data_IF_017836187941
#
_entry.id   IF_017836187941
#
_cell.length_a   1.000
_cell.length_b   1.000
_cell.length_c   1.000
_cell.angle_alpha   90.00
_cell.angle_beta   90.00
_cell.angle_gamma   90.00
#
_symmetry.space_group_name_H-M   'P 1'
#
loop_
_entity.id
_entity.type
_entity.pdbx_description
1 polymer ?
#
# COMPACT_ATOMS: atom_id res chain seq x y z
N UNK A 1 -16.15 -9.42 -2.89
CA UNK A 1 -14.81 -8.21 -2.17
C UNK A 1 -13.66 -8.42 -3.41
N UNK A 2 -13.60 -7.09 -3.37
CA UNK A 2 -12.20 -7.36 -4.41
C UNK A 2 -10.85 -7.12 -3.67
N UNK A 3 -9.69 -7.37 -4.31
CA UNK A 3 -8.23 -7.10 -3.81
C UNK A 3 -7.92 -6.36 -5.09
N UNK A 4 -6.97 -5.07 -4.84
CA UNK A 4 -5.93 -4.66 -5.79
C UNK A 4 -4.80 -5.20 -6.35
N UNK A 5 -4.82 -5.15 -7.44
CA UNK A 5 -3.55 -5.92 -8.17
C UNK A 5 -2.57 -5.60 -7.57
N UNK A 6 -2.49 -4.23 -7.21
CA UNK A 6 -1.43 -3.69 -6.28
C UNK A 6 -1.05 -4.33 -4.86
N UNK A 7 -1.79 -5.26 -4.67
CA UNK A 7 -1.11 -6.35 -3.41
C UNK A 7 -0.03 -6.77 -4.44
N UNK A 8 -0.36 -7.38 -5.84
CA UNK A 8 0.76 -8.14 -6.75
C UNK A 8 1.74 -7.21 -7.76
N UNK A 9 1.13 -5.96 -8.34
CA UNK A 9 1.60 -5.34 -8.98
C UNK A 9 2.88 -4.04 -8.59
N UNK A 10 2.73 -3.59 -7.22
CA UNK A 10 3.87 -3.53 -6.57
C UNK A 10 4.39 -4.84 -5.41
N UNK A 11 5.76 -5.01 -6.16
CA UNK A 11 5.86 -6.23 -5.54
C UNK A 11 6.18 -6.06 -3.91
N UNK A 12 6.52 -5.01 -3.69
CA UNK A 12 6.63 -4.39 -2.14
C UNK A 12 4.78 -4.73 -1.11
N UNK A 13 3.79 -3.97 -1.44
CA UNK A 13 2.40 -4.70 -1.32
C UNK A 13 1.79 -5.64 -1.14
N UNK A 14 2.16 -6.51 -2.11
CA UNK A 14 1.59 -8.05 -2.06
C UNK A 14 2.64 -8.80 -1.31
N UNK A 15 4.04 -8.36 -1.41
CA UNK A 15 5.18 -9.30 -0.16
C UNK A 15 5.04 -8.66 1.29
N UNK A 16 4.77 -7.53 1.16
CA UNK A 16 4.25 -7.07 2.74
C UNK A 16 2.98 -7.59 3.66
N UNK A 17 1.89 -8.24 2.67
CA UNK A 17 0.83 -8.85 3.51
C UNK A 17 0.76 -9.76 3.33
N UNK A 18 1.38 -10.74 2.11
CA UNK A 18 2.32 -11.75 2.38
C UNK A 18 3.07 -12.37 3.59
N UNK A 19 4.30 -11.75 3.84
CA UNK A 19 5.00 -11.95 4.63
C UNK A 19 4.53 -11.51 6.27
N UNK A 20 3.43 -10.94 6.17
CA UNK A 20 2.28 -10.80 7.73
C UNK A 20 1.63 -12.50 7.66
N UNK A 21 1.26 -12.60 6.10
CA UNK A 21 0.61 -13.92 6.45
C UNK A 21 1.17 -15.33 7.39
N UNK A 22 2.48 -15.08 7.57
CA UNK A 22 3.36 -15.90 8.44
C UNK A 22 2.70 -16.17 9.86
N UNK A 23 1.68 -15.42 10.43
CA UNK A 23 1.17 -15.12 11.20
C UNK A 23 -0.42 -16.25 11.12
N UNK A 24 -1.24 -15.71 9.64
CA UNK A 24 -2.30 -16.36 9.06
C UNK A 24 -2.36 -17.41 7.92
N UNK A 25 -1.29 -17.29 7.24
CA UNK A 25 -0.95 -18.21 6.27
C UNK A 25 -1.28 -17.47 5.30
N UNK A 26 -1.28 -18.33 4.07
CA UNK A 26 -1.76 -18.55 2.69
C UNK A 26 -3.15 -18.67 2.70
N UNK A 27 -3.49 -19.33 4.09
CA UNK A 27 -5.06 -19.61 3.84
C UNK A 27 -6.08 -18.56 4.09
N UNK A 28 -5.72 -17.67 4.57
CA UNK A 28 -6.53 -16.66 4.63
C UNK A 28 -6.78 -16.27 2.79
N UNK A 29 -5.79 -15.89 2.34
CA UNK A 29 -6.46 -16.05 1.17
C UNK A 29 -6.88 -16.73 -0.30
N UNK A 30 -6.39 -17.63 0.34
CA UNK A 30 -7.72 -19.36 -0.11
C UNK A 30 -8.85 -18.75 0.43
N UNK A 31 -9.44 -18.48 1.87
CA UNK A 31 -10.41 -18.43 2.20
C UNK A 31 -11.15 -17.18 1.69
N UNK A 32 -10.42 -16.61 0.90
CA UNK A 32 -10.83 -14.85 0.06
C UNK A 32 -11.10 -15.49 -0.82
N UNK A 33 -10.39 -16.31 -1.45
CA UNK A 33 -10.93 -16.94 -3.31
C UNK A 33 -12.01 -17.50 -2.88
N UNK A 34 -12.49 -18.47 -1.85
CA UNK A 34 -13.41 -19.60 -1.75
C UNK A 34 -14.60 -18.67 -1.41
N UNK A 35 -14.88 -17.87 -0.99
CA UNK A 35 -15.63 -16.40 -0.60
C UNK A 35 -15.97 -15.96 -2.05
N UNK A 36 -15.29 -16.09 -3.10
CA UNK A 36 -15.50 -14.99 -4.28
C UNK A 36 -14.70 -13.42 -4.36
N UNK A 37 -13.54 -13.37 -3.96
CA UNK A 37 -13.05 -12.83 -4.01
C UNK A 37 -12.17 -12.17 -5.11
N UNK A 38 -12.46 -11.87 -5.79
CA UNK A 38 -11.43 -11.36 -7.10
C UNK A 38 -10.51 -10.54 -7.12
N UNK A 39 -9.99 -10.53 -7.76
CA UNK A 39 -8.51 -9.29 -8.05
C UNK A 39 -9.30 -8.44 -9.05
N UNK A 40 -9.05 -7.53 -8.91
CA UNK A 40 -8.73 -6.34 -10.10
C UNK A 40 -7.79 -6.23 -10.67
N UNK A 41 -8.08 -5.00 -11.88
CA UNK A 41 -6.97 -4.95 -12.84
C UNK A 41 -6.13 -3.60 -12.49
N UNK A 42 -6.22 -2.85 -11.85
CA UNK A 42 -5.73 -1.85 -11.04
C UNK A 42 -6.44 -1.96 -9.44
N UNK A 43 -5.16 -0.56 -8.94
CA UNK A 43 -6.28 -0.20 -7.61
C UNK A 43 -7.31 0.68 -7.46
N UNK A 44 -7.43 1.54 -8.65
CA UNK A 44 -8.62 2.65 -8.77
C UNK A 44 -9.96 1.51 -9.47
N UNK A 45 -9.36 0.78 -9.76
CA UNK A 45 -10.70 -0.35 -10.47
C UNK A 45 -11.22 -0.75 -9.13
N UNK A 46 -10.20 -1.47 -7.75
CA UNK A 46 -11.30 -1.85 -6.51
C UNK A 46 -11.87 -0.99 -6.18
N UNK A 47 -11.53 0.79 -6.25
CA UNK A 47 -12.20 1.74 -5.13
C UNK A 47 -13.36 1.75 -5.74
N UNK A 48 -12.97 2.26 -7.20
CA UNK A 48 -14.53 2.42 -7.92
C UNK A 48 -15.62 1.69 -8.38
N UNK A 49 -15.42 0.28 -8.23
CA UNK A 49 -16.21 -0.76 -7.94
C UNK A 49 -16.75 -1.01 -6.29
N UNK A 50 -16.15 -0.71 -5.42
CA UNK A 50 -16.80 -0.47 -4.27
C UNK A 50 -18.28 1.19 -4.07
N UNK A 51 -17.23 2.07 -4.71
CA UNK A 51 -17.69 3.36 -5.17
C UNK A 51 -19.49 2.91 -5.54
N UNK A 52 -19.10 2.22 -6.42
CA UNK A 52 -20.18 1.58 -7.79
C UNK A 52 -21.22 0.52 -6.92
N UNK A 53 -21.10 0.10 -5.95
CA UNK A 53 -21.50 -0.83 -5.10
C UNK A 53 -21.65 -2.15 -6.19
N UNK A 54 -20.54 -2.44 -7.11
CA UNK A 54 -20.42 -3.35 -7.29
C UNK A 54 -19.69 -4.57 -6.67
N UNK A 55 -19.02 -3.78 -5.59
CA UNK A 55 -18.27 -4.82 -4.50
C UNK A 55 -18.51 -4.23 -2.89
N UNK A 56 -18.69 -4.93 -2.03
CA UNK A 56 -19.15 -4.30 -0.80
C UNK A 56 -18.01 -3.69 -0.03
N UNK A 57 -16.90 -4.48 -0.49
CA UNK A 57 -15.81 -4.60 0.07
C UNK A 57 -14.46 -4.53 -0.65
N UNK A 58 -13.21 -3.47 -0.80
CA UNK A 58 -11.90 -3.86 -1.35
C UNK A 58 -10.79 -2.89 -0.51
N UNK A 59 -9.72 -3.97 -0.82
CA UNK A 59 -8.24 -4.29 -0.18
C UNK A 59 -7.43 -3.22 -1.47
N UNK A 60 -7.13 -2.23 -0.69
CA UNK A 60 -6.43 -1.05 -1.49
C UNK A 60 -5.75 -0.28 -0.85
N UNK A 61 -5.01 0.81 -1.24
CA UNK A 61 -3.93 1.78 -0.59
C UNK A 61 -5.05 2.77 -0.02
N UNK A 62 -4.81 3.18 1.12
CA UNK A 62 -5.65 4.21 1.97
C UNK A 62 -5.41 5.62 1.21
N UNK A 63 -3.98 5.97 0.91
CA UNK A 63 -4.06 7.07 -0.08
C UNK A 63 -4.75 7.81 -1.13
N UNK A 64 -5.27 6.42 -2.36
CA UNK A 64 -5.96 6.75 -3.39
C UNK A 64 -7.37 6.24 -2.30
N UNK A 65 -7.67 5.53 -1.58
CA UNK A 65 -9.31 5.62 -0.75
C UNK A 65 -9.82 7.47 -0.20
N UNK A 66 -8.47 7.99 -0.18
CA UNK A 66 -8.78 9.48 0.69
C UNK A 66 -8.82 10.59 -0.36
N UNK A 67 -7.98 10.09 -1.54
CA UNK A 67 -8.30 10.97 -2.55
C UNK A 67 -9.30 11.21 -3.48
N UNK A 68 -9.87 9.47 -3.51
CA UNK A 68 -11.48 9.59 -3.82
C UNK A 68 -12.66 10.02 -2.61
N UNK A 69 -12.30 10.00 -1.80
CA UNK A 69 -13.61 10.68 -0.74
C UNK A 69 -13.07 11.96 -0.73
N UNK A 70 -12.33 12.69 -0.85
CA UNK A 70 -12.05 14.27 -1.14
C UNK A 70 -12.92 14.73 -2.46
N UNK A 71 -12.88 13.69 -3.43
CA UNK A 71 -13.77 13.66 -4.38
C UNK A 71 -15.17 13.39 -4.70
N UNK A 72 -15.97 13.04 -3.55
CA UNK A 72 -17.35 12.88 -2.96
C UNK A 72 -17.29 11.50 -3.32
N UNK A 73 -16.64 10.27 -3.51
CA UNK A 73 -16.70 9.08 -3.79
C UNK A 73 -17.88 8.91 -2.39
N UNK A 74 -18.97 8.02 -2.06
CA UNK A 74 -19.49 7.18 -1.31
C UNK A 74 -18.94 6.39 -0.49
N UNK A 75 -17.86 6.07 -0.02
CA UNK A 75 -16.86 4.77 0.03
C UNK A 75 -16.17 5.55 1.57
N UNK A 76 -16.17 4.44 2.43
CA UNK A 76 -15.32 4.20 3.85
C UNK A 76 -14.07 3.91 3.73
N UNK A 77 -12.77 4.16 4.82
CA UNK A 77 -12.00 3.49 5.08
C UNK A 77 -12.45 2.90 6.41
N UNK A 78 -12.10 1.47 5.78
CA UNK A 78 -12.51 0.36 7.97
C UNK A 78 -10.65 0.14 7.89
N UNK A 79 -10.34 -0.12 9.01
CA UNK A 79 -8.52 -0.18 9.67
C UNK A 79 -9.09 -1.16 10.04
N UNK A 80 -8.19 -2.56 9.78
CA UNK A 80 -8.38 -3.80 10.58
C UNK A 80 -7.93 -4.23 11.77
N UNK A 81 -8.67 -4.24 12.43
CA UNK A 81 -7.82 -4.97 14.21
C UNK A 81 -6.53 -5.37 14.20
N UNK A 82 -6.49 -6.09 13.35
CA UNK A 82 -4.84 -7.10 13.06
C UNK A 82 -4.00 -5.54 13.23
N UNK A 83 -4.40 -4.16 12.01
CA UNK A 83 -3.23 -3.56 11.80
C UNK A 83 -3.45 -3.24 9.97
N UNK A 84 -3.37 -2.28 9.59
CA UNK A 84 -2.83 -2.03 8.45
C UNK A 84 -1.22 -2.21 8.58
N UNK A 85 -0.94 -2.66 6.77
CA UNK A 85 0.41 -2.60 6.72
C UNK A 85 1.03 -0.95 6.44
N UNK A 86 2.05 -0.67 7.04
CA UNK A 86 2.72 0.02 6.59
C UNK A 86 3.74 0.03 4.97
N UNK A 87 3.14 0.47 4.09
CA UNK A 87 4.36 0.75 2.90
C UNK A 87 5.21 1.95 2.67
N UNK A 88 6.04 1.55 2.68
CA UNK A 88 7.15 2.95 2.79
C UNK A 88 7.89 3.08 1.15
N UNK A 89 7.69 4.02 0.79
CA UNK A 89 8.23 4.68 -0.64
C UNK A 89 9.93 4.83 -0.40
N UNK A 90 11.15 4.60 -1.06
CA UNK A 90 12.10 4.52 -0.41
C UNK A 90 12.53 5.36 -1.78
N UNK A 91 13.39 6.21 -0.87
CA UNK A 91 14.26 7.31 -1.86
C UNK A 91 15.59 6.94 -2.02
N UNK A 92 16.26 7.22 -3.37
CA UNK A 92 17.88 6.86 -2.79
C UNK A 92 18.38 7.54 -4.08
N UNK A 93 20.13 7.43 -3.92
CA UNK A 93 20.95 8.21 -4.76
C UNK A 93 21.64 7.60 -5.31
N UNK A 94 21.48 7.54 -6.63
CA UNK A 94 22.31 6.01 -7.65
C UNK A 94 23.74 6.42 -7.60
N UNK A 95 24.87 5.21 -6.84
CA UNK A 95 26.31 5.13 -6.47
C UNK A 95 26.99 5.36 -8.29
N UNK A 96 26.22 5.62 -9.16
CA UNK A 96 26.89 6.01 -10.57
C UNK A 96 26.62 7.64 -10.86
N UNK A 97 25.54 8.22 -10.17
CA UNK A 97 24.85 9.42 -10.87
C UNK A 97 26.41 10.02 -10.56
N UNK A 98 26.71 11.25 -11.79
CA UNK A 98 27.33 12.54 -12.03
C UNK A 98 27.60 13.67 -10.91
N UNK A 99 25.71 13.38 -10.57
CA UNK A 99 25.57 14.91 -10.16
C UNK A 99 25.15 14.78 -8.72
N UNK A 100 25.76 14.20 -8.10
CA UNK A 100 25.90 13.52 -6.68
C UNK A 100 25.28 14.86 -5.57
N UNK A 101 26.02 16.15 -5.96
CA UNK A 101 25.24 16.90 -5.08
C UNK A 101 24.14 17.12 -5.04
N UNK A 102 23.37 17.35 -6.41
CA UNK A 102 21.95 17.54 -6.21
C UNK A 102 21.11 17.04 -5.99
N UNK A 103 21.83 15.26 -6.02
CA UNK A 103 20.99 14.89 -6.24
C UNK A 103 20.74 14.03 -4.27
N UNK A 104 21.92 14.36 -3.74
CA UNK A 104 21.98 14.86 -2.23
C UNK A 104 20.42 16.19 -1.73
N UNK A 105 21.04 17.10 -2.51
CA UNK A 105 20.38 18.34 -1.92
C UNK A 105 18.58 17.80 -2.61
N UNK A 106 18.35 17.24 -3.49
CA UNK A 106 16.69 16.54 -3.54
C UNK A 106 16.04 15.95 -2.28
N UNK A 107 17.33 15.21 -2.12
CA UNK A 107 16.94 13.66 -0.93
C UNK A 107 16.69 14.42 0.34
N UNK A 108 17.50 15.77 0.76
CA UNK A 108 17.33 16.50 1.46
C UNK A 108 16.32 17.57 1.46
N UNK A 109 15.70 18.05 0.66
CA UNK A 109 14.70 18.62 0.09
C UNK A 109 13.14 17.48 0.34
N UNK A 110 13.14 16.55 0.13
CA UNK A 110 12.36 15.59 0.35
C UNK A 110 12.05 15.44 1.47
N UNK A 111 13.09 15.04 2.79
CA UNK A 111 12.85 15.14 3.75
C UNK A 111 12.70 16.01 4.99
N UNK A 112 12.73 17.61 4.20
CA UNK A 112 13.05 18.71 5.01
C UNK A 112 11.01 19.28 5.32
N UNK A 113 11.06 19.68 5.86
CA UNK A 113 9.69 20.33 6.80
C UNK A 113 8.71 20.62 5.17
N UNK A 114 9.49 21.63 4.34
CA UNK A 114 8.44 22.24 3.49
C UNK A 114 8.14 20.67 2.55
N UNK A 115 9.37 20.26 1.89
CA UNK A 115 8.89 18.64 1.32
C UNK A 115 7.82 17.99 1.82
N UNK A 116 7.76 17.81 3.15
CA UNK A 116 7.32 16.46 3.86
C UNK A 116 5.84 16.82 3.86
N UNK A 117 5.88 18.63 3.84
CA UNK A 117 4.01 19.11 3.77
C UNK A 117 3.91 19.11 2.36
N UNK A 118 4.55 19.12 1.46
CA UNK A 118 4.15 19.50 0.11
C UNK A 118 3.54 17.49 -0.39
N UNK A 119 4.53 16.68 0.25
CA UNK A 119 3.91 15.25 0.40
C UNK A 119 2.44 14.87 0.54
N UNK A 120 2.48 15.16 2.44
CA UNK A 120 0.83 15.49 2.68
C UNK A 120 -0.22 15.92 1.63
N UNK A 121 0.36 17.02 1.38
CA UNK A 121 -0.98 18.05 0.25
C UNK A 121 -1.11 16.88 -0.94
N UNK A 122 -0.50 16.25 -1.21
CA UNK A 122 -0.78 14.79 -2.37
C UNK A 122 -1.74 13.90 -1.73
N UNK A 123 -2.06 13.96 -0.21
CA UNK A 123 -2.68 12.90 0.28
C UNK A 123 -2.15 11.36 0.76
N UNK A 124 -0.57 11.96 0.60
CA UNK A 124 0.50 10.71 1.10
C UNK A 124 0.81 11.06 2.37
N UNK A 125 1.16 9.72 3.40
CA UNK A 125 1.44 10.00 4.54
C UNK A 125 3.07 10.40 5.14
N UNK A 126 3.22 11.68 5.46
CA UNK A 126 4.67 11.87 5.47
C UNK A 126 5.46 11.00 6.71
N UNK A 127 6.73 10.68 6.57
CA UNK A 127 7.39 10.51 7.40
C UNK A 127 7.74 11.57 8.48
N UNK A 128 7.61 12.55 8.66
CA UNK A 128 8.01 13.67 9.84
C UNK A 128 6.91 13.50 10.66
N UNK A 129 7.12 13.42 12.07
CA UNK A 129 6.03 13.85 12.83
C UNK A 129 5.58 15.18 13.01
N UNK A 130 4.08 14.91 13.56
CA UNK A 130 3.94 16.91 14.35
C UNK A 130 3.90 18.32 12.90
N UNK A 131 3.41 17.38 11.79
CA UNK A 131 3.15 17.94 11.01
C UNK A 131 1.48 18.45 11.25
N UNK A 132 1.36 20.33 10.86
CA UNK A 132 -0.31 20.14 11.29
C UNK A 132 -1.11 20.00 10.07
N UNK A 133 -2.35 19.47 9.72
CA UNK A 133 -3.49 19.26 9.13
C UNK A 133 -2.77 17.46 8.45
N UNK A 134 -1.88 16.85 8.92
CA UNK A 134 -2.11 15.83 8.36
C UNK A 134 -3.13 14.99 8.92
N UNK A 135 -3.79 13.61 7.74
CA UNK A 135 -4.79 12.91 8.76
C UNK A 135 -3.80 11.56 9.23
N UNK A 136 -3.93 11.66 10.52
CA UNK A 136 -3.17 10.34 11.24
C UNK A 136 -3.71 9.24 10.73
N UNK A 137 -2.62 8.30 10.12
CA UNK A 137 -3.09 6.87 9.86
C UNK A 137 -4.13 6.54 11.17
N UNK A 138 -5.40 5.89 10.35
CA UNK A 138 -6.09 5.28 11.47
C UNK A 138 -5.84 3.91 12.01
N UNK A 139 -5.88 3.41 13.12
CA UNK A 139 -5.51 2.32 13.92
C UNK A 139 -4.26 1.77 13.77
N UNK A 140 -3.67 1.42 14.27
CA UNK A 140 -2.64 0.03 14.38
C UNK A 140 -1.89 -0.17 12.98
N UNK A 141 -0.62 0.02 12.98
CA UNK A 141 0.29 0.40 11.59
C UNK A 141 1.18 -1.35 11.87
N UNK A 142 1.29 -1.82 10.90
CA UNK A 142 2.52 -3.05 11.26
C UNK A 142 3.07 -3.03 10.18
N UNK A 143 4.59 -2.72 10.59
CA UNK A 143 5.84 -2.98 9.96
C UNK A 143 6.33 -4.59 9.46
N UNK A 144 6.15 -4.78 8.25
CA UNK A 144 6.84 -6.45 7.62
C UNK A 144 8.09 -6.49 7.72
N UNK A 145 8.94 -7.28 8.07
CA UNK A 145 10.18 -7.86 8.02
C UNK A 145 10.42 -8.17 6.29
N UNK A 146 11.02 -6.69 5.46
CA UNK A 146 10.63 -6.16 4.89
C UNK A 146 12.27 -7.46 4.12
N UNK A 147 13.47 -7.12 4.52
CA UNK A 147 14.10 -8.39 4.72
C UNK A 147 13.85 -10.04 4.11
N UNK A 148 12.59 -10.56 5.19
CA UNK A 148 12.28 -11.88 4.87
C UNK A 148 11.56 -11.63 3.61
N UNK A 149 10.37 -10.68 3.89
CA UNK A 149 9.66 -10.79 2.33
C UNK A 149 10.49 -10.61 0.75
N UNK A 150 11.63 -10.01 1.11
CA UNK A 150 12.49 -10.05 -0.36
C UNK A 150 12.97 -11.73 -0.09
N UNK A 151 14.02 -12.08 0.43
CA UNK A 151 14.23 -13.29 0.51
C UNK A 151 13.08 -14.21 0.13
N UNK A 152 12.20 -14.41 -0.03
CA UNK A 152 10.77 -14.95 -0.30
C UNK A 152 9.72 -14.56 -1.40
N UNK A 153 10.16 -13.72 -2.29
CA UNK A 153 9.51 -12.89 -2.83
C UNK A 153 9.31 -13.70 -4.16
N UNK A 154 9.76 -14.52 -4.70
CA UNK A 154 9.71 -15.43 -5.79
C UNK A 154 8.79 -16.40 -5.35
N UNK A 155 8.82 -17.20 -4.19
CA UNK A 155 7.99 -18.19 -3.22
C UNK A 155 6.49 -17.59 -3.39
N UNK A 156 6.36 -16.26 -2.67
CA UNK A 156 5.17 -15.49 -2.30
C UNK A 156 4.61 -15.11 -3.59
N UNK A 157 5.00 -14.72 -4.21
CA UNK A 157 4.33 -14.62 -5.85
C UNK A 157 4.10 -15.46 -6.15
N UNK A 158 4.66 -16.85 -6.58
CA UNK A 158 4.13 -17.99 -7.51
C UNK A 158 2.41 -18.23 -6.40
N UNK A 159 2.92 -18.22 -4.98
CA UNK A 159 1.87 -18.85 -4.57
C UNK A 159 0.14 -17.96 -4.57
N UNK A 160 0.70 -16.55 -4.50
CA UNK A 160 -0.07 -15.43 -4.85
C UNK A 160 -1.13 -15.92 -6.59
N UNK A 161 0.10 -16.40 -7.03
CA UNK A 161 -0.39 -16.09 -8.80
C UNK A 161 -1.48 -18.07 -8.86
N UNK A 162 -1.03 -18.85 -8.01
CA UNK A 162 -1.58 -20.02 -7.88
C UNK A 162 -3.21 -19.79 -7.17
N UNK A 163 -3.20 -19.17 -6.03
CA UNK A 163 -4.34 -18.96 -5.59
C UNK A 163 -5.42 -17.75 -6.59
N UNK A 164 -4.87 -16.82 -6.78
CA UNK A 164 -5.98 -16.42 -7.88
C UNK A 164 -5.73 -16.41 -9.18
N UNK A 165 -5.57 -17.06 -9.92
CA UNK A 165 -4.98 -17.33 -11.40
C UNK A 165 -4.20 -16.20 -12.02
N UNK A 166 -3.23 -15.32 -11.70
CA UNK A 166 -2.39 -14.56 -12.31
C UNK A 166 -1.24 -15.22 -12.93
#
# INVERSE_FOLDING_TARGET
MALAPGCAASADGGLAYFGRSTAQGCDFYRKLKSNGAVQGSAIGDVITGVAEGRFKVGIALDVIARQEITKGSPIKIAWPKSGAIAIYSPIAVLASTPNRNAAEALVDFVLSEPGQKAIAATGWQPIRTGLAGVPSPGGKQVEPDWAAAFRRQTELLREYRTIFGA
#
